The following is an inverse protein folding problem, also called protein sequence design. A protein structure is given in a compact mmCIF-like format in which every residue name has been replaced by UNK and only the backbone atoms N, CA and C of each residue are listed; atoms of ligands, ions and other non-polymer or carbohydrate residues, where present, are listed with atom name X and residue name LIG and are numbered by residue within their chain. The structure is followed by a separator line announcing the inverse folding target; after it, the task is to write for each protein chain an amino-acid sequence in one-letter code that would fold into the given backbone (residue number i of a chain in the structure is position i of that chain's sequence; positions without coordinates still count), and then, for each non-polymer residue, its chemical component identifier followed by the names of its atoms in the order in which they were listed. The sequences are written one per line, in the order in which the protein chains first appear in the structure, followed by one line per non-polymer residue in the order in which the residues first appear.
data_IF_076006383088
#
_entry.id   IF_076006383088
#
_cell.length_a   1.000
_cell.length_b   1.000
_cell.length_c   1.000
_cell.angle_alpha   90.00
_cell.angle_beta   90.00
_cell.angle_gamma   90.00
#
_symmetry.space_group_name_H-M   'P 1'
#
loop_
_entity.id
_entity.type
_entity.pdbx_description
1 polymer ?
#
# COMPACT_ATOMS: atom_id res chain seq x y z
N UNK A 1 -18.32 12.08 -0.84
CA UNK A 1 -17.27 11.76 -0.85
C UNK A 1 -16.97 11.54 -2.20
N UNK A 2 -15.90 12.01 -2.91
CA UNK A 2 -15.24 11.73 -3.78
C UNK A 2 -14.13 10.48 -3.73
N UNK A 3 -14.28 9.76 -5.31
CA UNK A 3 -13.39 8.65 -4.95
C UNK A 3 -13.08 8.69 -6.32
N UNK A 4 -11.49 7.98 -6.63
CA UNK A 4 -10.90 7.48 -7.49
C UNK A 4 -10.25 5.89 -7.52
N UNK A 5 -10.14 5.03 -8.88
CA UNK A 5 -9.19 3.79 -9.03
C UNK A 5 -7.93 4.38 -9.63
N UNK A 6 -6.62 4.11 -8.95
CA UNK A 6 -5.30 3.71 -9.47
C UNK A 6 -5.31 1.95 -10.30
N UNK A 7 -4.92 2.53 -10.84
CA UNK A 7 -4.21 1.10 -11.65
C UNK A 7 -2.68 1.09 -11.59
N UNK A 8 -1.99 0.07 -10.68
CA UNK A 8 -0.91 0.17 -10.26
C UNK A 8 0.07 -1.03 -10.84
N UNK A 9 0.69 -0.71 -11.87
CA UNK A 9 1.88 -1.92 -12.41
C UNK A 9 2.89 -2.19 -11.48
N UNK A 10 3.12 -3.30 -10.56
CA UNK A 10 4.03 -3.77 -10.24
C UNK A 10 4.95 -4.50 -10.30
N UNK A 11 4.75 -5.39 -11.59
CA UNK A 11 5.11 -6.41 -12.50
C UNK A 11 5.09 -7.84 -11.34
N UNK A 12 6.28 -7.94 -11.37
CA UNK A 12 6.97 -9.42 -11.02
C UNK A 12 7.70 -9.32 -9.84
N UNK A 13 8.02 -8.05 -9.25
CA UNK A 13 9.10 -7.94 -8.39
C UNK A 13 8.44 -7.45 -7.19
N UNK A 14 9.11 -8.23 -6.16
CA UNK A 14 8.13 -8.26 -4.61
C UNK A 14 8.98 -6.86 -4.20
N UNK A 15 7.95 -5.65 -3.83
CA UNK A 15 8.69 -4.72 -3.03
C UNK A 15 6.92 -3.63 -2.96
N UNK A 16 8.09 -2.22 -2.93
CA UNK A 16 7.11 -1.17 -2.64
C UNK A 16 6.61 0.06 -3.42
N UNK A 17 5.56 0.01 -3.62
CA UNK A 17 5.40 1.44 -4.65
C UNK A 17 4.93 2.54 -4.32
N UNK A 18 5.84 3.83 -4.16
CA UNK A 18 5.39 4.99 -3.62
C UNK A 18 3.82 5.59 -4.40
N UNK A 19 2.77 5.32 -3.52
CA UNK A 19 1.95 5.71 -3.49
C UNK A 19 1.48 7.62 -3.20
N UNK A 20 2.53 8.02 -2.46
CA UNK A 20 2.40 9.51 -2.26
C UNK A 20 1.80 10.18 -3.60
N UNK A 21 2.49 10.11 -4.43
CA UNK A 21 2.33 11.81 -5.40
C UNK A 21 1.18 11.73 -5.61
N UNK A 22 0.78 10.50 -6.06
CA UNK A 22 -1.00 9.89 -6.54
C UNK A 22 -2.34 10.27 -5.54
N UNK A 23 -1.83 10.23 -4.36
CA UNK A 23 -2.21 10.81 -3.15
C UNK A 23 -2.54 11.89 -3.22
N UNK A 24 -1.34 12.36 -3.09
CA UNK A 24 -1.51 14.12 -2.65
C UNK A 24 -2.34 14.52 -3.69
N UNK A 25 -1.86 14.43 -4.87
CA UNK A 25 -2.87 14.93 -6.03
C UNK A 25 -4.44 14.93 -6.37
N UNK A 26 -4.76 13.49 -5.94
CA UNK A 26 -6.22 13.40 -5.58
C UNK A 26 -6.55 14.10 -4.24
N UNK A 27 -5.71 14.12 -3.01
CA UNK A 27 -6.29 15.00 -2.17
C UNK A 27 -6.34 16.59 -2.43
N UNK A 28 -5.52 17.02 -3.00
CA UNK A 28 -5.59 18.73 -3.32
C UNK A 28 -6.39 18.91 -4.28
N UNK A 29 -6.90 18.18 -5.01
CA UNK A 29 -8.04 18.41 -6.09
C UNK A 29 -9.46 17.76 -5.33
N UNK A 30 -9.52 16.62 -4.72
CA UNK A 30 -10.60 16.20 -3.74
C UNK A 30 -11.39 17.34 -2.85
N UNK A 31 -10.09 17.99 -2.50
CA UNK A 31 -10.47 18.63 -0.94
C UNK A 31 -10.64 20.06 -1.21
N UNK A 32 -10.47 20.96 -2.08
CA UNK A 32 -10.38 22.01 -2.99
C UNK A 32 -10.01 22.93 -1.67
N UNK A 33 -8.91 22.76 -1.00
CA UNK A 33 -8.23 23.75 -0.35
C UNK A 33 -9.31 23.13 1.11
N UNK A 34 -9.70 22.69 1.43
CA UNK A 34 -10.64 22.46 2.08
C UNK A 34 -9.27 20.84 3.44
N UNK A 35 -10.37 20.50 4.83
CA UNK A 35 -10.04 19.84 5.82
C UNK A 35 -10.59 18.69 5.26
N UNK A 36 -10.03 17.11 5.80
CA UNK A 36 -10.80 16.19 5.45
C UNK A 36 -9.74 14.99 5.97
N UNK A 37 -10.75 14.14 5.31
CA UNK A 37 -9.60 12.52 5.26
C UNK A 37 -9.55 11.56 3.78
N UNK A 38 -7.90 11.45 3.90
CA UNK A 38 -7.67 10.25 2.54
C UNK A 38 -7.67 9.15 3.22
N UNK A 39 -8.85 7.84 2.74
CA UNK A 39 -8.49 6.82 2.71
C UNK A 39 -8.33 5.65 1.79
N UNK A 40 -7.51 5.60 1.77
CA UNK A 40 -6.45 4.41 0.73
C UNK A 40 -6.81 2.92 0.93
N UNK A 41 -7.61 2.55 0.16
CA UNK A 41 -7.67 0.87 0.01
C UNK A 41 -7.05 0.20 -1.11
N UNK A 42 -6.76 -1.10 -0.59
CA UNK A 42 -6.21 -1.93 -1.53
C UNK A 42 -7.02 -2.92 -1.48
N UNK A 43 -8.15 -3.50 -2.78
CA UNK A 43 -8.77 -4.62 -2.77
C UNK A 43 -8.13 -6.00 -3.31
N UNK A 44 -7.45 -6.55 -2.53
CA UNK A 44 -6.16 -7.13 -2.65
C UNK A 44 -6.27 -8.25 -1.80
N UNK A 45 -6.56 -9.57 -1.94
CA UNK A 45 -5.87 -10.87 -0.50
C UNK A 45 -4.19 -10.72 -0.19
N UNK A 46 -3.68 -10.25 -1.58
CA UNK A 46 -1.79 -10.44 -1.22
C UNK A 46 -1.46 -9.55 -1.52
N UNK A 47 -1.75 -8.29 -1.24
CA UNK A 47 -0.78 -6.72 -0.67
C UNK A 47 -1.67 -5.71 0.23
N UNK A 48 -1.03 -4.89 0.96
CA UNK A 48 -1.53 -3.99 1.62
C UNK A 48 -0.95 -2.62 1.02
N UNK A 49 -1.33 -1.81 2.21
CA UNK A 49 -0.82 -0.19 1.89
C UNK A 49 -0.15 0.12 3.43
N UNK A 50 0.97 0.94 3.73
CA UNK A 50 1.35 1.30 4.83
C UNK A 50 1.90 2.35 4.93
N UNK A 51 2.17 3.34 5.49
CA UNK A 51 2.86 4.32 6.00
C UNK A 51 4.27 4.42 6.51
N UNK A 52 5.49 4.55 5.65
CA UNK A 52 6.45 3.96 6.16
C UNK A 52 7.54 5.21 4.91
N UNK A 53 9.26 4.92 5.38
CA UNK A 53 9.89 5.57 4.92
C UNK A 53 10.50 5.06 3.89
N UNK A 54 10.52 5.65 2.62
CA UNK A 54 10.78 5.09 1.72
C UNK A 54 12.64 4.91 0.81
N UNK A 55 13.57 3.98 0.37
CA UNK A 55 14.83 4.60 0.25
C UNK A 55 15.67 4.46 1.25
N UNK A 56 17.16 4.89 1.28
CA UNK A 56 17.86 4.90 2.52
C UNK A 56 17.97 3.34 2.91
N UNK A 57 17.60 1.95 2.11
CA UNK A 57 17.58 0.70 3.04
C UNK A 57 16.90 0.46 3.63
N UNK A 58 15.65 1.35 3.93
CA UNK A 58 14.42 1.07 4.72
C UNK A 58 13.78 -0.22 4.09
N UNK A 59 13.33 -0.03 2.55
CA UNK A 59 12.55 -0.70 2.09
C UNK A 59 13.22 -1.90 1.64
N UNK A 60 14.48 -2.35 1.72
CA UNK A 60 15.04 -3.56 1.77
C UNK A 60 15.24 -4.36 3.40
N UNK A 61 15.58 -3.92 3.62
CA UNK A 61 15.63 -4.09 5.83
C UNK A 61 14.06 -4.76 5.70
N UNK A 62 13.10 -3.74 4.84
CA UNK A 62 11.24 -4.15 5.77
C UNK A 62 10.88 -5.58 4.54
N UNK A 63 11.72 -5.76 3.39
CA UNK A 63 11.75 -6.98 2.66
C UNK A 63 12.24 -8.42 3.27
N UNK A 64 13.72 -7.72 4.42
CA UNK A 64 13.85 -9.30 4.95
C UNK A 64 13.50 -9.26 5.81
N UNK A 65 13.25 -8.19 6.98
CA UNK A 65 12.16 -8.40 8.09
C UNK A 65 10.93 -9.11 7.51
N UNK A 66 10.06 -8.98 6.68
CA UNK A 66 8.81 -9.56 5.88
C UNK A 66 9.38 -11.49 6.00
N UNK A 67 10.03 -11.12 5.41
CA UNK A 67 10.78 -12.80 4.86
C UNK A 67 11.23 -14.11 5.77
N UNK A 68 11.60 -13.07 7.20
CA UNK A 68 11.54 -14.04 8.66
C UNK A 68 10.24 -13.77 8.97
N UNK A 69 9.48 -13.09 8.93
CA UNK A 69 7.72 -13.39 9.52
C UNK A 69 6.87 -14.11 8.93
N UNK A 70 7.17 -13.99 7.28
CA UNK A 70 6.35 -14.49 6.33
C UNK A 70 7.27 -15.54 5.69
N UNK A 71 7.96 -16.25 5.82
CA UNK A 71 8.65 -17.41 5.28
C UNK A 71 8.00 -17.62 3.90
N UNK A 72 8.69 -17.71 2.67
CA UNK A 72 8.21 -18.26 1.85
C UNK A 72 8.21 -19.17 1.59
N UNK A 73 7.75 -20.58 2.29
CA UNK A 73 8.40 -22.10 2.17
C UNK A 73 6.97 -22.65 1.90
N UNK A 74 7.07 -23.52 2.05
CA UNK A 74 5.80 -24.96 2.02
C UNK A 74 4.89 -25.18 3.15
N UNK A 75 5.18 -24.00 4.19
CA UNK A 75 4.60 -24.33 5.55
C UNK A 75 3.23 -24.12 5.42
N UNK A 76 2.82 -22.97 4.64
CA UNK A 76 1.37 -22.60 4.69
C UNK A 76 0.39 -23.61 4.18
N UNK A 77 -0.98 -23.44 4.55
CA UNK A 77 -1.82 -24.61 4.02
C UNK A 77 -2.62 -23.76 3.19
N UNK A 78 -2.14 -22.80 2.41
CA UNK A 78 -2.56 -22.00 0.81
C UNK A 78 -1.30 -22.45 0.13
N UNK A 79 -1.58 -23.36 -1.33
CA UNK A 79 -0.73 -23.98 -1.46
C UNK A 79 -0.81 -24.00 -3.25
N UNK A 80 -1.32 -23.15 -3.80
CA UNK A 80 -1.44 -22.20 -5.29
C UNK A 80 -1.16 -21.69 -5.60
N UNK A 81 -0.99 -20.87 -6.82
CA UNK A 81 0.14 -20.21 -6.92
C UNK A 81 1.46 -20.64 -7.38
N UNK A 82 2.12 -19.29 -6.96
CA UNK A 82 3.92 -19.42 -7.10
C UNK A 82 4.54 -19.75 -5.79
N UNK A 83 5.55 -20.23 -5.82
CA UNK A 83 6.38 -20.74 -4.60
C UNK A 83 6.23 -19.28 -3.37
N UNK A 84 5.55 -19.75 -2.75
CA UNK A 84 5.64 -19.09 -1.08
C UNK A 84 4.22 -18.33 -1.52
N UNK A 85 3.40 -18.17 -2.20
CA UNK A 85 2.19 -17.65 -2.27
C UNK A 85 1.15 -17.71 -0.66
N UNK A 86 1.49 -18.83 -0.03
CA UNK A 86 0.60 -18.55 0.75
C UNK A 86 0.60 -17.77 2.22
N UNK A 87 2.15 -17.39 1.86
CA UNK A 87 2.48 -16.09 2.51
C UNK A 87 2.03 -14.93 1.98
N UNK A 88 1.49 -14.75 0.94
CA UNK A 88 1.31 -13.10 0.47
C UNK A 88 -0.06 -13.30 1.07
N UNK A 89 -0.95 -14.32 1.55
CA UNK A 89 -2.20 -14.02 2.00
C UNK A 89 -2.64 -13.97 3.51
N UNK A 90 -1.36 -14.36 4.40
CA UNK A 90 -1.01 -13.94 5.57
C UNK A 90 -0.76 -12.72 5.61
N UNK A 91 -0.15 -11.70 4.95
CA UNK A 91 0.78 -10.80 4.11
C UNK A 91 -0.10 -9.16 5.09
N UNK A 92 -1.74 -9.09 5.01
CA UNK A 92 -3.05 -8.09 5.10
C UNK A 92 -2.65 -8.35 7.03
N UNK A 93 -1.97 -8.81 7.96
CA UNK A 93 -2.13 -9.21 9.06
C UNK A 93 -0.68 -8.19 9.77
N UNK A 94 0.14 -8.17 9.15
CA UNK A 94 1.21 -6.78 9.33
C UNK A 94 1.02 -5.45 8.39
N UNK A 95 0.56 -5.94 7.04
CA UNK A 95 0.86 -4.73 6.15
C UNK A 95 -1.32 -4.46 5.51
N UNK A 96 -1.90 -4.02 7.08
CA UNK A 96 -2.99 -3.78 6.41
C UNK A 96 -3.66 -3.00 4.25
N UNK A 97 -4.80 -4.07 4.18
CA UNK A 97 -5.49 -3.59 3.27
C UNK A 97 -5.99 -2.05 2.72
N UNK A 98 -6.06 -1.26 4.01
CA UNK A 98 -6.27 -0.22 4.15
C UNK A 98 -5.60 0.94 5.35
N UNK A 99 -5.80 2.42 4.97
CA UNK A 99 -5.22 3.19 5.49
C UNK A 99 -5.95 4.61 5.63
N UNK A 100 -5.98 5.55 6.71
CA UNK A 100 -6.24 6.77 7.04
C UNK A 100 -5.29 7.94 7.00
N UNK A 101 -5.18 8.78 6.18
CA UNK A 101 -4.46 10.07 6.61
C UNK A 101 -5.09 11.21 6.25
N UNK A 102 -5.18 12.17 7.55
CA UNK A 102 -5.69 13.65 7.91
C UNK A 102 -4.87 14.77 6.39
N UNK A 103 -5.99 15.11 5.89
CA UNK A 103 -5.45 16.24 5.00
C UNK A 103 -6.08 17.77 5.24
N UNK A 104 -5.37 18.75 5.46
CA UNK A 104 -5.36 19.68 5.92
C UNK A 104 -4.84 20.93 4.86
N UNK A 105 -5.54 21.85 4.72
CA UNK A 105 -5.89 22.69 3.65
C UNK A 105 -5.66 22.43 2.42
N UNK A 106 -6.28 21.18 1.96
CA UNK A 106 -5.63 20.32 0.71
C UNK A 106 -4.57 19.47 0.84
N UNK A 107 -3.75 18.90 1.84
CA UNK A 107 -2.70 18.73 2.00
C UNK A 107 -2.21 17.53 2.75
N UNK A 108 -1.90 16.56 1.99
CA UNK A 108 -1.53 15.59 3.48
C UNK A 108 -0.48 15.98 4.70
N UNK A 109 -1.17 15.06 5.83
CA UNK A 109 -0.13 15.83 6.71
C UNK A 109 0.68 14.68 7.15
N UNK A 110 1.30 14.37 6.19
CA UNK A 110 2.42 13.16 6.19
C UNK A 110 3.69 13.56 7.28
N UNK A 111 4.89 13.26 7.79
CA UNK A 111 6.09 14.05 8.34
C UNK A 111 6.91 13.50 7.17
N UNK A 112 8.25 14.12 7.45
CA UNK A 112 9.46 14.24 5.99
C UNK A 112 9.35 12.92 5.45
N UNK A 113 9.58 11.84 6.39
CA UNK A 113 10.28 10.71 5.76
C UNK A 113 8.82 9.89 5.90
N UNK A 114 7.81 10.22 5.41
CA UNK A 114 6.46 9.32 5.62
C UNK A 114 6.08 9.47 4.17
N UNK A 115 6.49 7.99 3.92
CA UNK A 115 5.65 7.83 2.27
C UNK A 115 3.90 6.89 2.24
N UNK A 116 3.33 6.98 1.49
CA UNK A 116 2.07 6.01 1.59
C UNK A 116 2.62 5.13 0.50
N UNK A 117 2.35 3.62 0.98
CA UNK A 117 3.42 2.50 0.02
C UNK A 117 2.50 1.79 0.11
N UNK A 118 2.44 1.40 -1.54
CA UNK A 118 1.73 -0.11 -1.60
C UNK A 118 2.84 -1.08 -1.24
N UNK A 119 2.19 -1.94 -0.71
CA UNK A 119 3.25 -3.24 -0.59
C UNK A 119 2.53 -4.82 -1.37
N UNK A 120 3.29 -4.97 -2.16
CA UNK A 120 3.42 -6.21 -2.60
C UNK A 120 4.08 -7.06 -2.71
N UNK A 121 4.20 -8.63 -2.29
CA UNK A 121 4.99 -9.60 -2.06
C UNK A 121 4.81 -10.50 -3.56
N UNK A 122 3.31 -10.35 -4.12
CA UNK A 122 2.85 -11.60 -4.78
C UNK A 122 3.55 -11.04 -6.06
N UNK A 123 4.10 -12.27 -6.92
CA UNK A 123 4.11 -12.86 -8.11
C UNK A 123 3.65 -13.16 -9.30
N UNK A 124 2.04 -13.42 -8.82
CA UNK A 124 0.99 -13.53 -10.05
C UNK A 124 0.01 -12.80 -10.12
N UNK A 125 0.45 -11.56 -9.60
CA UNK A 125 -0.50 -10.57 -10.27
C UNK A 125 0.08 -9.35 -10.74
N UNK A 126 0.09 -8.77 -11.68
CA UNK A 126 1.51 -7.76 -12.54
C UNK A 126 0.95 -6.43 -11.90
N UNK A 127 -0.74 -6.41 -12.20
CA UNK A 127 -1.18 -5.23 -12.05
C UNK A 127 -2.26 -5.27 -10.18
N UNK A 128 -2.74 -4.01 -10.20
CA UNK A 128 -3.08 -3.47 -8.59
C UNK A 128 -3.95 -2.50 -9.15
N UNK A 129 -5.02 -2.23 -8.32
CA UNK A 129 -6.05 -1.49 -7.83
C UNK A 129 -5.79 -0.78 -6.65
N UNK A 130 -6.04 0.37 -6.51
CA UNK A 130 -5.80 0.98 -5.48
C UNK A 130 -7.09 2.22 -5.47
N UNK A 131 -7.83 1.78 -4.60
CA UNK A 131 -9.07 2.89 -4.63
C UNK A 131 -8.29 4.12 -4.00
N UNK A 132 -8.39 5.56 -3.71
CA UNK A 132 -8.76 6.45 -3.21
C UNK A 132 -9.94 7.05 -2.90
N UNK A 133 -10.42 7.97 -1.18
CA UNK A 133 -11.29 8.60 -1.33
C UNK A 133 -11.53 9.45 -0.42
N UNK A 134 -12.07 10.88 -0.20
CA UNK A 134 -11.85 11.73 0.02
C UNK A 134 -12.96 11.56 0.90
N UNK A 135 -12.75 11.83 2.48
CA UNK A 135 -14.01 12.51 3.47
C UNK A 135 -13.88 14.02 3.70
N UNK A 136 -14.47 14.84 3.23
CA UNK A 136 -14.30 16.14 3.48
C UNK A 136 -14.80 16.28 5.02
N UNK A 137 -14.18 17.32 6.01
CA UNK A 137 -14.56 17.01 7.33
C UNK A 137 -15.70 18.49 7.67
#
# INVERSE_FOLDING_TARGET
MRSIELEVRTGRDRGFTDLTPACARFAADAAEGGDGLLSVFVPHATAGVVVMELGAGSDVDAVKALDRLLPRDDRWSHRHGSAGHGADHVLPLLASPSLTVPVIAGRLTLGTWQSITLLDPNEDNATRHVRLSFLAG
#
